data_IF_831677340266
#
_entry.id   IF_831677340266
#
_cell.length_a   1.000
_cell.length_b   1.000
_cell.length_c   1.000
_cell.angle_alpha   90.00
_cell.angle_beta   90.00
_cell.angle_gamma   90.00
#
_symmetry.space_group_name_H-M   'P 1'
#
loop_
_entity.id
_entity.type
_entity.pdbx_description
1 polymer ?
#
# COMPACT_ATOMS: atom_id res chain seq x y z
N UNK A 1 13.37 -81.40 6.24
CA UNK A 1 13.29 -80.40 7.11
C UNK A 1 13.90 -79.88 7.28
N UNK A 2 14.43 -78.87 6.08
CA UNK A 2 15.28 -78.10 6.20
C UNK A 2 14.94 -76.29 5.85
N UNK A 3 13.95 -76.45 4.30
CA UNK A 3 13.49 -75.23 3.94
C UNK A 3 12.43 -74.42 4.65
N UNK A 4 11.83 -74.94 5.66
CA UNK A 4 10.63 -74.50 6.08
C UNK A 4 11.54 -73.65 7.63
N UNK A 5 12.43 -73.72 7.88
CA UNK A 5 13.12 -72.73 9.23
C UNK A 5 13.64 -71.68 8.18
N UNK A 6 14.29 -71.29 7.16
CA UNK A 6 15.30 -70.75 6.93
C UNK A 6 13.90 -69.43 6.38
N UNK A 7 12.56 -69.82 5.87
CA UNK A 7 11.90 -68.71 5.05
C UNK A 7 11.16 -67.89 6.37
N UNK A 8 11.14 -68.98 7.83
CA UNK A 8 10.18 -68.02 9.34
C UNK A 8 11.78 -67.08 9.57
N UNK A 9 12.94 -67.38 9.56
CA UNK A 9 13.98 -66.62 10.01
C UNK A 9 14.02 -64.75 8.61
N UNK A 10 13.51 -65.04 7.99
CA UNK A 10 13.80 -63.82 6.97
C UNK A 10 12.45 -63.52 6.77
N UNK A 11 11.27 -63.91 7.40
CA UNK A 11 10.32 -63.65 7.67
C UNK A 11 10.31 -62.55 8.76
N UNK A 12 10.73 -63.10 10.08
CA UNK A 12 11.09 -62.35 11.27
C UNK A 12 12.05 -61.19 11.03
N UNK A 13 13.26 -61.46 10.20
CA UNK A 13 14.11 -60.29 9.93
C UNK A 13 13.48 -59.08 9.09
N UNK A 14 12.54 -59.64 8.00
CA UNK A 14 11.79 -57.87 7.34
C UNK A 14 11.08 -57.75 8.27
N UNK A 15 9.70 -58.50 9.50
CA UNK A 15 9.10 -57.48 9.83
C UNK A 15 9.75 -56.93 10.98
N UNK A 16 11.04 -56.98 11.42
CA UNK A 16 12.22 -56.50 12.60
C UNK A 16 12.36 -54.86 11.97
N UNK A 17 12.47 -55.34 10.64
CA UNK A 17 13.49 -54.21 9.59
C UNK A 17 11.77 -53.08 9.60
N UNK A 18 11.04 -54.02 8.67
CA UNK A 18 9.74 -52.99 8.77
C UNK A 18 8.91 -52.24 10.10
N UNK A 19 9.43 -52.84 11.17
CA UNK A 19 8.81 -52.48 12.41
C UNK A 19 9.42 -50.91 12.72
N UNK A 20 10.98 -51.42 11.99
CA UNK A 20 11.81 -50.14 12.90
C UNK A 20 12.13 -48.64 11.92
N UNK A 21 11.74 -49.30 11.06
CA UNK A 21 11.42 -48.16 9.60
C UNK A 21 10.24 -47.52 10.34
N UNK A 22 9.21 -48.21 10.19
CA UNK A 22 7.69 -47.82 10.41
C UNK A 22 7.85 -46.84 12.13
N UNK A 23 8.56 -47.20 12.72
CA UNK A 23 8.63 -46.90 13.96
C UNK A 23 9.87 -45.37 13.66
N UNK A 24 10.84 -45.20 13.04
CA UNK A 24 11.41 -43.80 12.50
C UNK A 24 10.79 -42.47 11.77
N UNK A 25 10.01 -43.33 10.85
CA UNK A 25 9.10 -42.46 10.07
C UNK A 25 7.93 -41.46 10.72
N UNK A 26 7.25 -42.63 11.66
CA UNK A 26 6.50 -42.02 12.64
C UNK A 26 7.44 -41.02 13.86
N UNK A 27 8.37 -41.35 14.57
CA UNK A 27 8.80 -40.33 15.19
C UNK A 27 9.54 -39.15 14.06
N UNK A 28 10.36 -39.17 13.45
CA UNK A 28 10.52 -38.09 12.11
C UNK A 28 9.17 -37.22 11.95
N UNK A 29 8.27 -37.85 11.71
CA UNK A 29 6.88 -36.88 11.50
C UNK A 29 6.08 -36.39 12.47
N UNK A 30 6.45 -37.23 13.74
CA UNK A 30 6.15 -36.51 14.97
C UNK A 30 7.11 -34.85 15.72
N UNK A 31 8.68 -35.35 15.61
CA UNK A 31 9.34 -33.90 15.14
C UNK A 31 8.86 -33.33 14.36
N UNK A 32 8.71 -33.21 13.13
CA UNK A 32 8.12 -32.46 11.85
C UNK A 32 6.81 -32.11 12.37
N UNK A 33 5.76 -32.59 12.78
CA UNK A 33 5.01 -31.98 13.85
C UNK A 33 5.17 -31.28 14.22
N UNK A 34 5.72 -31.61 15.60
CA UNK A 34 5.94 -30.54 16.74
C UNK A 34 6.69 -29.04 15.96
N UNK A 35 7.84 -29.18 15.25
CA UNK A 35 8.64 -27.76 14.95
C UNK A 35 7.23 -27.08 13.66
N UNK A 36 6.75 -27.75 13.37
CA UNK A 36 5.64 -26.85 12.78
C UNK A 36 4.71 -26.31 13.40
N UNK A 37 3.91 -26.90 14.36
CA UNK A 37 3.46 -26.25 15.65
C UNK A 37 3.80 -25.18 16.37
N UNK A 38 4.98 -25.24 16.46
CA UNK A 38 5.41 -24.00 17.42
C UNK A 38 6.11 -23.14 16.31
N UNK A 39 6.65 -23.26 14.90
CA UNK A 39 6.65 -22.32 13.95
C UNK A 39 5.43 -21.49 13.65
N UNK A 40 3.87 -21.89 14.06
CA UNK A 40 2.51 -21.60 13.66
C UNK A 40 2.53 -20.75 14.91
N UNK A 41 2.79 -21.05 16.13
CA UNK A 41 2.52 -20.70 17.60
C UNK A 41 3.32 -19.00 17.01
N UNK A 42 4.81 -19.08 17.05
CA UNK A 42 5.70 -17.99 16.93
C UNK A 42 4.89 -16.71 15.61
N UNK A 43 4.45 -17.67 14.57
CA UNK A 43 3.83 -16.97 13.44
C UNK A 43 2.73 -15.93 13.75
N UNK A 44 2.02 -16.60 14.66
CA UNK A 44 0.85 -15.73 15.91
C UNK A 44 0.92 -14.89 16.44
N UNK A 45 2.45 -15.49 17.18
CA UNK A 45 2.61 -14.18 18.40
C UNK A 45 3.11 -13.25 17.40
N UNK A 46 3.79 -12.84 16.32
CA UNK A 46 4.68 -12.11 15.66
C UNK A 46 3.35 -11.52 15.34
N UNK A 47 2.39 -11.69 14.07
CA UNK A 47 1.34 -11.16 13.61
C UNK A 47 0.24 -10.91 14.81
N UNK A 48 0.15 -11.30 16.43
CA UNK A 48 -0.57 -9.95 17.46
C UNK A 48 0.35 -8.97 17.93
N UNK A 49 1.16 -8.85 17.48
CA UNK A 49 1.85 -7.26 17.35
C UNK A 49 1.43 -6.53 15.89
N UNK A 50 1.14 -5.53 16.61
CA UNK A 50 0.46 -4.16 15.40
C UNK A 50 2.13 -3.94 14.90
N UNK A 51 1.59 -3.85 13.03
CA UNK A 51 2.50 -4.12 12.20
C UNK A 51 3.69 -2.50 12.06
N UNK A 52 2.88 -1.33 12.73
CA UNK A 52 3.79 -0.50 13.32
C UNK A 52 4.65 -0.53 14.17
N UNK A 53 4.64 -1.27 14.91
CA UNK A 53 5.14 -1.49 16.12
C UNK A 53 6.65 -2.99 15.47
N UNK A 54 5.86 -3.68 14.54
CA UNK A 54 7.22 -4.44 14.20
C UNK A 54 7.75 -3.30 13.29
N UNK A 55 7.54 -2.92 12.38
CA UNK A 55 8.51 -1.69 11.61
C UNK A 55 9.50 -1.07 12.37
N UNK A 56 9.11 -0.43 13.26
CA UNK A 56 10.01 0.61 14.32
C UNK A 56 11.16 -0.60 15.05
N UNK A 57 10.60 -1.98 15.12
CA UNK A 57 11.69 -3.02 15.92
C UNK A 57 12.73 -3.08 14.17
N UNK A 58 12.27 -3.04 13.10
CA UNK A 58 12.90 -3.43 12.07
C UNK A 58 13.56 -2.05 11.68
N UNK A 59 13.58 -1.19 11.90
CA UNK A 59 14.06 0.30 11.62
C UNK A 59 15.38 0.14 12.98
N UNK A 60 15.08 0.01 14.12
CA UNK A 60 15.75 -0.10 15.06
C UNK A 60 17.15 -1.01 15.31
N UNK A 61 16.47 -2.28 14.66
CA UNK A 61 17.66 -3.46 14.13
C UNK A 61 18.30 -3.07 13.15
N UNK A 62 17.61 -2.25 11.88
CA UNK A 62 18.37 -1.91 10.83
C UNK A 62 19.46 -1.10 10.62
N UNK A 63 19.29 -0.01 11.85
CA UNK A 63 20.21 1.17 12.45
C UNK A 63 21.29 0.66 13.01
N UNK A 64 21.04 -0.68 13.56
CA UNK A 64 22.37 -1.01 14.46
C UNK A 64 23.31 -1.87 13.83
N UNK A 65 22.34 -2.88 13.32
CA UNK A 65 23.23 -3.27 11.91
C UNK A 65 24.06 -2.61 11.03
N UNK A 66 23.37 -1.42 10.83
CA UNK A 66 24.44 -0.51 9.54
C UNK A 66 25.42 0.03 10.27
N UNK A 67 25.08 0.16 11.39
CA UNK A 67 26.72 0.55 11.78
C UNK A 67 27.53 -0.17 12.95
N UNK A 68 27.14 -1.46 13.36
CA UNK A 68 28.00 -2.42 13.54
C UNK A 68 28.63 -3.38 12.86
N UNK A 69 27.94 -3.70 11.49
CA UNK A 69 28.33 -4.58 10.34
C UNK A 69 27.64 -4.60 8.91
N UNK A 70 28.67 -2.77 8.46
CA UNK A 70 28.19 -1.93 7.17
C UNK A 70 28.52 -3.00 5.96
N UNK A 71 29.67 -4.18 6.36
CA UNK A 71 29.99 -4.76 5.50
C UNK A 71 29.03 -6.13 5.26
N UNK A 72 27.47 -6.46 5.28
CA UNK A 72 26.76 -7.10 5.29
C UNK A 72 25.93 -6.85 4.51
N UNK A 73 26.40 -6.41 3.66
CA UNK A 73 25.57 -5.83 1.86
C UNK A 73 24.25 -7.03 1.59
N UNK A 74 24.37 -8.07 1.64
CA UNK A 74 23.74 -9.14 1.80
C UNK A 74 22.01 -9.05 2.52
N UNK A 75 22.07 -8.39 3.65
CA UNK A 75 20.98 -7.40 4.01
C UNK A 75 19.82 -6.42 3.26
N UNK A 76 20.95 -5.68 2.45
CA UNK A 76 20.42 -4.62 1.66
C UNK A 76 19.34 -5.37 0.48
N UNK A 77 19.56 -6.46 0.50
CA UNK A 77 18.75 -7.28 -0.75
C UNK A 77 17.10 -7.57 -0.16
N UNK A 78 16.67 -7.36 1.47
CA UNK A 78 15.56 -7.48 1.74
C UNK A 78 14.44 -6.26 1.63
N UNK A 79 15.82 -4.95 1.18
CA UNK A 79 14.90 -3.94 0.91
C UNK A 79 14.32 -3.92 -0.55
N UNK A 80 15.49 -4.42 -1.10
CA UNK A 80 15.23 -4.40 -2.84
C UNK A 80 14.27 -4.95 -3.39
N UNK A 81 14.02 -6.03 -2.78
CA UNK A 81 12.48 -7.13 -3.08
C UNK A 81 11.85 -6.52 -2.15
N UNK A 82 11.50 -6.00 -0.78
CA UNK A 82 10.15 -5.25 -1.01
C UNK A 82 9.91 -4.40 -1.49
N UNK A 83 10.63 -3.38 -2.05
CA UNK A 83 10.48 -2.14 -2.76
C UNK A 83 10.04 -2.40 -4.52
N UNK A 84 10.97 -3.63 -4.99
CA UNK A 84 10.92 -4.19 -6.14
C UNK A 84 9.30 -5.11 -6.61
N UNK A 85 9.31 -5.26 -5.33
CA UNK A 85 7.50 -6.31 -4.90
C UNK A 85 6.65 -5.08 -5.12
N UNK A 86 6.26 -4.11 -4.48
CA UNK A 86 5.55 -3.07 -4.40
C UNK A 86 5.56 -2.20 -5.85
N UNK A 87 6.86 -1.90 -6.45
CA UNK A 87 6.94 -1.35 -7.74
C UNK A 87 6.23 -1.97 -8.92
N UNK A 88 6.57 -3.44 -8.64
CA UNK A 88 5.58 -4.66 -9.91
C UNK A 88 4.13 -4.69 -9.14
N UNK A 89 3.42 -4.84 -8.51
CA UNK A 89 2.28 -4.92 -8.10
C UNK A 89 1.29 -3.40 -8.73
N UNK A 90 2.04 -2.60 -8.18
CA UNK A 90 1.13 -0.79 -7.99
C UNK A 90 0.78 -0.62 -9.21
N UNK A 91 1.03 -0.89 -10.32
CA UNK A 91 0.35 -0.14 -11.40
C UNK A 91 -0.91 -1.23 -12.18
N UNK A 92 -1.01 -2.23 -11.89
CA UNK A 92 -1.52 -3.05 -12.01
C UNK A 92 -3.17 -3.42 -10.88
N UNK A 93 -2.45 -2.68 -9.86
CA UNK A 93 -3.70 -2.79 -8.36
C UNK A 93 -4.35 -1.25 -9.04
N UNK A 94 -3.43 -0.36 -9.19
CA UNK A 94 -4.28 0.82 -9.23
C UNK A 94 -5.32 0.83 -10.77
N UNK A 95 -4.78 -0.07 -11.82
CA UNK A 95 -5.62 -0.42 -12.99
C UNK A 95 -6.98 -0.60 -12.25
N UNK A 96 -6.74 -1.84 -11.80
CA UNK A 96 -7.68 -2.47 -11.41
C UNK A 96 -8.73 -1.98 -10.17
N UNK A 97 -8.25 -1.30 -9.65
CA UNK A 97 -8.93 -0.77 -8.77
C UNK A 97 -9.66 0.44 -9.19
N UNK A 98 -9.44 1.43 -10.13
CA UNK A 98 -10.25 2.56 -10.69
C UNK A 98 -10.79 1.86 -11.43
N UNK A 99 -11.06 0.43 -12.54
CA UNK A 99 -12.18 -0.07 -13.03
C UNK A 99 -13.66 -0.46 -12.47
N UNK A 100 -12.65 -1.27 -10.95
CA UNK A 100 -13.60 -1.67 -10.45
C UNK A 100 -14.86 -0.20 -9.39
N UNK A 101 -14.32 0.13 -8.99
CA UNK A 101 -14.45 1.58 -8.53
C UNK A 101 -15.13 2.55 -9.58
N UNK A 102 -15.15 2.41 -10.65
CA UNK A 102 -15.92 3.50 -11.42
C UNK A 102 -16.97 2.88 -12.41
N UNK A 103 -17.00 1.20 -13.04
CA UNK A 103 -17.61 0.91 -13.29
C UNK A 103 -19.69 0.05 -12.57
N UNK A 104 -19.00 0.95 -11.10
CA UNK A 104 -20.49 1.08 -10.39
C UNK A 104 -21.22 1.88 -10.24
N UNK A 105 -20.33 3.34 -10.34
CA UNK A 105 -20.82 4.95 -10.27
C UNK A 105 -21.86 4.45 -11.34
N UNK A 106 -23.38 5.31 -10.96
CA UNK A 106 -24.53 5.03 -11.14
C UNK A 106 -24.44 6.50 -12.19
N UNK A 107 -25.50 6.57 -12.69
CA UNK A 107 -26.29 7.50 -13.51
C UNK A 107 -27.08 8.71 -12.61
N UNK A 108 -27.33 8.49 -11.46
CA UNK A 108 -28.08 9.44 -10.70
C UNK A 108 -27.05 10.59 -10.13
N UNK A 109 -27.64 11.83 -9.95
CA UNK A 109 -27.13 13.01 -9.86
C UNK A 109 -26.23 13.22 -10.11
N UNK A 110 -25.87 13.36 -11.18
CA UNK A 110 -24.69 13.73 -12.56
C UNK A 110 -24.51 15.16 -11.82
N UNK A 111 -24.95 15.87 -11.44
CA UNK A 111 -24.81 17.20 -10.78
C UNK A 111 -23.76 17.44 -9.41
N UNK A 112 -24.63 17.07 -8.42
CA UNK A 112 -23.80 16.56 -7.36
C UNK A 112 -22.69 15.77 -6.67
N UNK A 113 -22.61 14.83 -7.94
CA UNK A 113 -20.72 14.17 -8.12
C UNK A 113 -20.37 14.87 -9.13
N UNK A 114 -20.41 15.92 -10.50
CA UNK A 114 -19.63 16.45 -11.18
C UNK A 114 -19.19 17.80 -9.97
N UNK A 115 -19.73 18.41 -8.76
CA UNK A 115 -19.31 19.15 -7.64
C UNK A 115 -18.71 17.90 -6.63
N UNK A 116 -18.89 17.56 -6.35
CA UNK A 116 -17.87 16.53 -5.74
C UNK A 116 -16.69 16.10 -6.09
N UNK A 117 -16.50 15.77 -7.87
CA UNK A 117 -15.20 15.48 -8.22
C UNK A 117 -14.38 17.06 -8.30
N UNK A 118 -15.03 17.98 -8.36
CA UNK A 118 -14.47 19.58 -9.01
C UNK A 118 -13.98 19.91 -7.30
N UNK A 119 -14.42 19.57 -6.08
CA UNK A 119 -14.25 19.68 -4.60
C UNK A 119 -13.05 18.94 -4.19
N UNK A 120 -12.84 17.75 -4.72
CA UNK A 120 -11.81 16.84 -4.74
C UNK A 120 -10.33 17.14 -4.96
N UNK A 121 -10.76 17.38 -6.50
CA UNK A 121 -9.62 18.05 -7.71
C UNK A 121 -8.79 19.43 -6.78
N UNK A 122 -10.08 20.11 -6.70
CA UNK A 122 -9.40 21.19 -5.35
C UNK A 122 -8.63 21.50 -4.50
N UNK A 123 -9.50 19.78 -3.53
CA UNK A 123 -8.76 19.77 -2.12
C UNK A 123 -7.17 19.14 -2.76
N UNK A 124 -6.73 18.52 -3.72
CA UNK A 124 -5.87 17.36 -3.97
C UNK A 124 -4.60 18.66 -4.37
N UNK A 125 -5.27 19.40 -5.43
CA UNK A 125 -4.34 21.07 -5.86
C UNK A 125 -3.79 21.50 -4.87
N UNK A 126 -4.72 21.99 -3.69
CA UNK A 126 -4.99 22.83 -2.39
C UNK A 126 -3.57 22.11 -1.92
N UNK A 127 -3.20 20.67 -1.69
CA UNK A 127 -2.39 19.83 -1.01
C UNK A 127 -1.01 19.93 -1.66
N UNK A 128 -1.08 19.98 -3.00
CA UNK A 128 0.13 19.80 -3.81
C UNK A 128 0.89 21.51 -3.60
N UNK A 129 -0.20 22.78 -3.65
CA UNK A 129 0.44 23.45 -3.48
C UNK A 129 0.79 24.14 -1.96
N UNK A 130 0.50 23.10 -1.15
CA UNK A 130 0.97 23.64 0.48
C UNK A 130 2.41 22.98 0.62
N UNK A 131 2.28 21.65 -0.50
CA UNK A 131 3.50 21.27 -0.23
C UNK A 131 4.55 21.66 -0.52
N UNK A 132 4.38 22.60 -2.01
CA UNK A 132 5.65 23.05 -3.45
C UNK A 132 5.47 24.49 -2.50
N UNK A 133 4.95 25.32 -0.91
CA UNK A 133 5.71 26.11 -0.47
C UNK A 133 6.21 25.77 0.95
N UNK A 134 5.66 24.40 1.21
CA UNK A 134 6.02 24.10 2.58
C UNK A 134 7.90 23.53 2.12
N UNK A 135 7.80 22.90 1.47
CA UNK A 135 9.30 22.69 0.62
C UNK A 135 10.06 23.89 -0.12
N UNK A 136 9.31 25.19 -0.47
CA UNK A 136 10.15 26.21 -0.88
C UNK A 136 10.67 26.57 0.49
N UNK A 137 10.03 26.95 1.62
CA UNK A 137 9.74 27.68 3.09
C UNK A 137 10.96 26.85 3.90
N UNK A 138 11.17 25.53 3.58
CA UNK A 138 12.20 24.51 4.49
C UNK A 138 12.40 23.95 3.75
N UNK A 139 13.69 23.99 3.10
CA UNK A 139 14.36 23.29 1.56
C UNK A 139 14.97 22.08 2.41
N UNK A 140 14.62 20.98 2.04
CA UNK A 140 15.35 19.47 2.59
C UNK A 140 16.02 19.29 1.05
N UNK A 141 17.33 18.92 1.55
CA UNK A 141 18.39 18.30 0.62
C UNK A 141 18.51 17.07 0.72
N UNK A 142 18.14 16.05 0.08
CA UNK A 142 18.82 14.53 0.43
C UNK A 142 19.46 13.86 -0.64
N UNK A 143 20.68 13.86 0.52
CA UNK A 143 22.08 12.66 -0.71
C UNK A 143 21.34 11.69 -0.66
N UNK A 144 20.48 11.71 -1.98
CA UNK A 144 20.26 10.13 -2.41
C UNK A 144 21.38 9.21 -3.46
N UNK A 145 22.01 8.66 -2.51
CA UNK A 145 23.07 7.42 -3.17
C UNK A 145 21.88 6.23 -3.99
N UNK A 146 22.86 6.97 -5.50
CA UNK A 146 22.54 6.08 -6.62
C UNK A 146 21.06 6.60 -7.12
N UNK A 147 20.64 7.89 -7.61
CA UNK A 147 19.45 8.30 -8.45
C UNK A 147 19.92 9.06 -9.67
N UNK A 148 20.85 9.34 -9.54
CA UNK A 148 21.46 10.30 -11.19
C UNK A 148 21.39 9.59 -11.97
N UNK A 149 19.78 8.83 -12.37
CA UNK A 149 19.73 8.67 -14.12
C UNK A 149 19.49 10.34 -14.53
N UNK A 150 20.51 10.60 -15.36
CA UNK A 150 20.48 12.23 -16.26
C UNK A 150 18.61 12.29 -16.44
N UNK A 151 17.86 12.44 -15.77
CA UNK A 151 16.83 13.39 -15.74
C UNK A 151 16.81 14.89 -16.04
N UNK A 152 17.55 14.95 -17.39
CA UNK A 152 17.75 16.72 -18.02
C UNK A 152 16.40 17.09 -17.61
N UNK A 153 16.32 18.43 -16.83
CA UNK A 153 15.44 19.07 -16.28
C UNK A 153 14.56 19.94 -17.66
N UNK A 154 13.23 19.48 -17.42
CA UNK A 154 12.42 19.73 -19.01
C UNK A 154 12.25 21.43 -19.70
N UNK A 155 12.39 21.44 -20.92
CA UNK A 155 12.61 22.66 -21.60
C UNK A 155 11.97 23.83 -21.77
N UNK A 156 10.82 23.60 -20.83
CA UNK A 156 9.63 24.30 -20.56
C UNK A 156 8.40 23.70 -20.28
N UNK A 157 7.44 24.66 -19.44
CA UNK A 157 5.96 23.82 -19.52
C UNK A 157 5.08 23.88 -20.70
N UNK A 158 5.55 23.80 -21.64
CA UNK A 158 5.16 23.11 -23.22
C UNK A 158 5.55 21.71 -23.34
N UNK A 159 6.54 21.71 -22.99
CA UNK A 159 7.12 20.23 -23.08
C UNK A 159 6.50 18.78 -22.01
N UNK A 160 6.57 19.76 -21.05
CA UNK A 160 5.67 19.01 -19.96
C UNK A 160 4.43 18.52 -20.07
N UNK A 161 3.27 19.71 -20.34
CA UNK A 161 2.26 19.40 -21.09
C UNK A 161 1.94 18.24 -22.41
N UNK A 162 3.03 18.43 -23.25
CA UNK A 162 3.07 17.34 -24.30
C UNK A 162 3.65 16.13 -23.94
N UNK A 163 4.10 15.97 -23.12
CA UNK A 163 4.61 14.64 -22.35
C UNK A 163 3.80 14.19 -21.46
N UNK A 164 3.13 14.62 -20.88
CA UNK A 164 1.65 14.45 -20.32
C UNK A 164 0.86 14.02 -21.26
N UNK A 165 0.26 14.66 -22.02
CA UNK A 165 -0.61 14.25 -22.62
C UNK A 165 -0.68 13.27 -23.75
N UNK A 166 0.77 12.87 -24.42
CA UNK A 166 1.07 11.87 -24.94
C UNK A 166 1.24 10.61 -24.15
N UNK A 167 1.51 10.71 -22.41
CA UNK A 167 1.35 9.74 -21.60
C UNK A 167 0.26 9.20 -21.03
N UNK A 168 -0.85 10.42 -21.44
CA UNK A 168 -2.15 10.00 -21.46
C UNK A 168 -2.52 9.02 -22.19
N UNK A 169 -2.25 9.34 -23.88
CA UNK A 169 -3.05 8.33 -24.70
C UNK A 169 -1.50 7.28 -25.28
N UNK A 170 -0.60 7.12 -24.60
CA UNK A 170 0.24 5.38 -24.79
C UNK A 170 -0.59 4.40 -24.25
N UNK A 171 -0.32 3.33 -25.12
CA UNK A 171 -0.61 2.00 -25.13
C UNK A 171 -0.92 1.81 -23.79
N UNK A 172 -1.93 1.19 -23.23
CA UNK A 172 -2.37 0.84 -21.62
C UNK A 172 -1.56 -0.21 -21.42
N UNK A 173 -1.36 -0.99 -22.23
CA UNK A 173 -0.35 -2.32 -21.92
C UNK A 173 0.95 -1.79 -21.95
N UNK A 174 1.69 -1.37 -22.50
CA UNK A 174 2.93 -0.21 -22.20
C UNK A 174 3.09 0.45 -21.00
N UNK A 175 1.95 1.26 -20.88
CA UNK A 175 1.76 2.09 -19.20
C UNK A 175 1.45 1.04 -18.10
N UNK A 176 1.31 -0.72 -18.11
CA UNK A 176 1.42 -1.48 -17.09
C UNK A 176 3.01 -1.92 -16.82
N UNK A 177 3.24 -1.93 -17.70
CA UNK A 177 4.29 -2.46 -18.24
C UNK A 177 5.76 -1.39 -17.36
N UNK A 178 5.75 -0.19 -18.33
CA UNK A 178 6.70 1.01 -17.65
C UNK A 178 6.11 1.66 -16.86
N UNK A 179 5.14 1.44 -15.76
CA UNK A 179 4.77 1.65 -14.89
C UNK A 179 4.28 3.55 -15.07
N UNK A 180 3.81 3.62 -16.10
CA UNK A 180 3.63 5.22 -16.70
C UNK A 180 1.93 5.15 -15.82
N UNK A 181 2.00 6.10 -14.75
CA UNK A 181 0.87 5.86 -14.05
C UNK A 181 0.09 7.03 -14.50
N UNK A 182 0.56 7.90 -15.42
CA UNK A 182 -0.76 8.82 -16.26
C UNK A 182 -1.28 8.09 -16.93
N UNK A 183 -0.55 7.32 -17.96
CA UNK A 183 -1.38 6.17 -18.93
C UNK A 183 -2.32 5.34 -18.05
N UNK A 184 -1.65 4.73 -16.78
CA UNK A 184 -2.35 3.67 -16.40
C UNK A 184 -4.17 3.90 -15.82
N UNK A 185 -3.84 5.69 -15.21
CA UNK A 185 -4.83 6.12 -14.35
C UNK A 185 -6.11 6.55 -15.86
N UNK A 186 -5.45 7.06 -17.04
CA UNK A 186 -6.14 7.37 -18.23
C UNK A 186 -7.67 6.38 -18.49
N UNK A 187 -6.50 5.24 -18.61
CA UNK A 187 -7.23 4.07 -19.53
C UNK A 187 -8.04 3.33 -18.57
N UNK A 188 -7.72 3.49 -16.90
CA UNK A 188 -8.46 2.76 -16.12
C UNK A 188 -9.55 3.46 -15.86
N UNK A 189 -9.08 5.06 -16.11
CA UNK A 189 -10.30 5.76 -15.80
C UNK A 189 -11.56 5.48 -17.19
N UNK A 190 -11.13 5.26 -18.51
CA UNK A 190 -12.19 4.70 -19.63
C UNK A 190 -12.50 3.73 -19.53
N UNK A 191 -11.68 2.80 -19.73
CA UNK A 191 -12.22 1.27 -19.28
C UNK A 191 -13.16 1.16 -18.66
N UNK A 192 -13.28 1.91 -16.95
CA UNK A 192 -14.35 1.56 -15.76
C UNK A 192 -15.38 2.20 -16.28
N UNK A 193 -15.22 3.70 -16.96
CA UNK A 193 -16.13 4.65 -17.50
C UNK A 193 -16.90 3.56 -18.50
N UNK A 194 -16.42 3.03 -19.44
CA UNK A 194 -17.33 1.94 -20.68
C UNK A 194 -17.69 0.40 -19.67
N UNK A 195 -16.95 0.38 -18.82
CA UNK A 195 -17.84 -1.30 -18.50
C UNK A 195 -19.22 -0.62 -16.85
N UNK A 196 -19.52 1.01 -16.94
CA UNK A 196 -20.73 0.71 -16.04
C UNK A 196 -21.78 0.32 -17.38
N UNK A 197 -21.73 0.03 -18.54
CA UNK A 197 -22.83 -0.84 -19.16
C UNK A 197 -23.02 -2.37 -19.17
N UNK A 198 -21.52 -3.05 -18.38
CA UNK A 198 -21.63 -3.66 -18.09
C UNK A 198 -22.61 -5.22 -17.37
N UNK A 199 -22.69 -6.27 -17.38
CA UNK A 199 -23.50 -7.02 -16.63
C UNK A 199 -23.07 -7.18 -15.23
N UNK A 200 -23.87 -7.15 -13.76
CA UNK A 200 -23.49 -7.32 -12.82
C UNK A 200 -22.80 -8.50 -12.61
N UNK A 201 -22.43 -9.72 -13.58
CA UNK A 201 -21.42 -10.00 -13.47
C UNK A 201 -20.07 -9.83 -13.26
N UNK A 202 -20.02 -9.22 -14.64
CA UNK A 202 -18.87 -9.00 -15.07
C UNK A 202 -18.38 -7.63 -13.83
N UNK A 203 -19.62 -7.12 -13.62
CA UNK A 203 -19.07 -5.91 -12.47
C UNK A 203 -18.01 -6.69 -11.18
N UNK A 204 -19.26 -7.79 -10.19
CA UNK A 204 -18.30 -8.67 -9.39
C UNK A 204 -17.32 -9.48 -9.81
N UNK A 205 -16.42 -10.28 -11.21
CA UNK A 205 -15.44 -10.06 -11.62
C UNK A 205 -14.27 -9.44 -11.21
N UNK A 206 -14.90 -7.65 -11.47
CA UNK A 206 -13.95 -6.73 -11.47
C UNK A 206 -13.57 -6.58 -10.15
N UNK A 207 -14.58 -6.70 -9.30
CA UNK A 207 -14.39 -6.77 -7.93
C UNK A 207 -13.35 -7.32 -6.78
N UNK A 208 -13.62 -9.17 -7.79
CA UNK A 208 -12.65 -9.86 -7.17
C UNK A 208 -11.44 -10.08 -7.42
N UNK A 209 -10.96 -9.46 -8.66
CA UNK A 209 -9.44 -9.03 -9.38
C UNK A 209 -9.24 -8.10 -8.62
N UNK A 210 -9.66 -6.84 -7.87
CA UNK A 210 -9.47 -5.61 -7.04
C UNK A 210 -9.01 -6.17 -5.81
N UNK A 211 -10.01 -6.79 -5.45
CA UNK A 211 -9.90 -7.15 -4.06
C UNK A 211 -9.09 -8.62 -3.85
N UNK A 212 -8.57 -9.46 -4.85
CA UNK A 212 -7.40 -9.90 -4.84
C UNK A 212 -5.82 -9.26 -5.40
N UNK A 213 -5.71 -8.33 -5.91
CA UNK A 213 -4.73 -7.17 -5.78
C UNK A 213 -4.70 -6.96 -4.69
N UNK A 214 -5.31 -6.64 -3.62
CA UNK A 214 -5.71 -5.82 -2.16
C UNK A 214 -4.89 -7.08 -1.76
N UNK A 215 -5.61 -7.97 -1.63
CA UNK A 215 -4.63 -8.96 -0.67
C UNK A 215 -3.35 -9.06 -1.01
N UNK A 216 -2.98 -9.15 -2.50
CA UNK A 216 -1.43 -9.66 -2.41
C UNK A 216 -0.56 -8.18 -2.07
N UNK A 217 -1.24 -7.27 -2.31
CA UNK A 217 -0.62 -5.83 -1.63
C UNK A 217 -0.19 -6.06 -0.34
N UNK A 218 -1.26 -6.20 0.74
CA UNK A 218 -1.47 -6.68 1.57
C UNK A 218 -0.35 -7.65 2.14
N UNK A 219 -0.31 -8.59 1.70
CA UNK A 219 0.73 -9.24 1.72
C UNK A 219 2.30 -8.72 2.00
N UNK A 220 2.51 -7.84 0.62
CA UNK A 220 3.94 -7.77 0.27
C UNK A 220 3.71 -6.37 1.81
N UNK A 221 2.77 -5.87 2.41
CA UNK A 221 3.12 -4.71 3.18
C UNK A 221 3.36 -5.71 4.28
N UNK A 222 2.83 -6.89 4.91
CA UNK A 222 2.99 -7.55 5.67
C UNK A 222 4.05 -7.61 6.30
N UNK A 223 5.49 -7.97 5.13
CA UNK A 223 6.85 -8.04 5.01
C UNK A 223 7.66 -6.70 5.06
N UNK A 224 6.99 -5.58 5.58
CA UNK A 224 7.45 -4.04 5.70
C UNK A 224 8.33 -4.24 6.81
N UNK A 225 8.44 -4.87 7.71
CA UNK A 225 9.33 -4.98 9.06
C UNK A 225 10.91 -5.38 8.19
N UNK A 226 10.77 -6.07 7.77
CA UNK A 226 12.14 -6.54 6.95
C UNK A 226 12.36 -5.85 5.94
N UNK A 227 11.57 -5.34 5.17
CA UNK A 227 11.90 -4.60 3.67
C UNK A 227 12.78 -3.37 4.64
N UNK A 228 11.97 -2.40 5.44
CA UNK A 228 12.49 -1.50 6.19
C UNK A 228 13.69 -1.54 6.99
N UNK A 229 14.10 -2.19 7.63
CA UNK A 229 15.25 -3.07 8.05
C UNK A 229 16.29 -3.26 6.94
N UNK A 230 16.27 -3.91 5.72
CA UNK A 230 17.42 -3.65 4.86
C UNK A 230 17.06 -2.43 4.16
N UNK A 231 16.03 -1.43 3.61
CA UNK A 231 16.07 0.36 3.24
C UNK A 231 17.29 0.86 4.30
N UNK A 232 16.85 0.47 5.44
CA UNK A 232 17.65 1.46 6.30
C UNK A 232 18.92 0.83 6.70
N UNK A 233 19.21 -0.27 6.73
CA UNK A 233 20.60 -0.84 6.66
C UNK A 233 21.34 -0.26 5.53
N UNK A 234 20.78 -0.62 4.06
CA UNK A 234 21.78 0.32 3.26
C UNK A 234 21.78 1.91 3.12
N UNK A 235 20.85 2.34 4.12
CA UNK A 235 21.08 3.98 4.19
C UNK A 235 22.09 4.16 5.14
N UNK A 236 22.11 3.47 5.99
CA UNK A 236 22.98 3.93 7.63
C UNK A 236 24.18 3.53 6.95
N UNK A 237 24.32 1.92 6.25
CA UNK A 237 26.12 1.68 5.79
C UNK A 237 26.82 2.98 4.96
N UNK A 238 25.89 2.97 3.80
CA UNK A 238 26.36 3.94 3.07
C UNK A 238 26.95 5.46 3.09
N UNK A 239 25.41 5.91 4.25
CA UNK A 239 25.33 7.61 4.60
C UNK A 239 25.91 7.92 6.18
N UNK A 240 25.96 7.09 6.52
CA UNK A 240 26.49 7.03 8.65
C UNK A 240 25.11 8.00 8.67
N UNK A 241 24.79 8.47 10.56
CA UNK A 241 23.94 8.54 11.11
C UNK A 241 23.28 9.96 10.27
N UNK A 242 23.94 10.73 9.69
CA UNK A 242 23.66 11.99 9.33
C UNK A 242 22.54 12.14 8.26
N UNK A 243 21.94 11.03 8.04
CA UNK A 243 21.23 10.95 6.80
C UNK A 243 19.56 10.56 7.68
N UNK A 244 19.39 10.41 9.16
CA UNK A 244 18.76 10.71 10.20
C UNK A 244 18.37 11.91 10.47
N UNK A 245 18.97 13.30 9.97
CA UNK A 245 18.86 14.26 11.02
C UNK A 245 18.28 15.16 9.53
N UNK A 246 18.62 14.79 7.89
CA UNK A 246 18.03 15.18 6.84
C UNK A 246 16.66 14.69 6.80
N UNK A 247 16.67 12.97 6.77
CA UNK A 247 15.24 12.44 7.15
C UNK A 247 14.31 13.02 7.74
N UNK A 248 14.82 13.48 9.14
CA UNK A 248 14.08 13.47 10.68
C UNK A 248 13.16 15.19 10.30
N UNK A 249 14.24 16.45 9.38
CA UNK A 249 13.89 17.58 8.43
C UNK A 249 13.00 17.56 7.71
N UNK A 250 13.27 16.26 6.39
CA UNK A 250 11.78 16.07 5.64
C UNK A 250 10.62 15.48 6.22
N UNK A 251 10.62 14.17 7.41
CA UNK A 251 9.40 13.85 8.03
C UNK A 251 8.65 14.88 8.76
N UNK A 252 8.91 16.25 9.40
CA UNK A 252 8.74 17.52 9.78
C UNK A 252 8.26 18.22 9.27
N UNK A 253 8.50 18.34 8.25
CA UNK A 253 7.97 19.38 6.65
C UNK A 253 6.43 18.40 6.53
N UNK A 254 6.51 16.65 6.06
CA UNK A 254 5.72 16.23 5.46
C UNK A 254 4.70 16.09 6.28
N UNK A 255 5.09 15.59 7.76
CA UNK A 255 3.71 16.02 8.62
C UNK A 255 3.30 17.30 9.01
N UNK A 256 4.02 18.09 8.69
CA UNK A 256 3.42 19.65 9.41
C UNK A 256 2.44 20.03 8.14
N UNK A 257 2.87 19.99 6.64
CA UNK A 257 2.20 20.47 6.00
C UNK A 257 0.68 19.25 5.80
N UNK A 258 1.00 18.07 6.07
CA UNK A 258 -0.38 17.17 6.45
C UNK A 258 -1.01 17.97 7.41
N UNK A 259 -0.52 18.31 8.99
CA UNK A 259 -1.54 18.78 9.59
C UNK A 259 -1.85 20.15 9.67
N UNK A 260 -1.22 20.83 8.67
CA UNK A 260 -1.63 22.06 8.28
C UNK A 260 -2.82 21.94 7.04
N UNK A 261 -2.79 21.12 6.40
CA UNK A 261 -4.05 20.90 5.53
C UNK A 261 -5.59 20.44 5.47
N UNK A 262 -4.73 19.64 7.39
CA UNK A 262 -5.88 18.90 7.94
C UNK A 262 -6.67 20.29 8.86
N UNK A 263 -5.78 20.64 9.32
CA UNK A 263 -6.16 21.90 10.45
C UNK A 263 -6.61 22.99 9.89
N UNK A 264 -6.26 23.47 8.45
CA UNK A 264 -6.72 24.98 7.91
C UNK A 264 -6.99 24.59 6.93
N UNK A 265 -6.15 24.07 6.22
CA UNK A 265 -7.28 24.00 4.41
C UNK A 265 -8.31 23.51 4.53
N UNK A 266 -8.57 22.24 4.65
CA UNK A 266 -9.67 21.47 4.68
C UNK A 266 -10.48 22.27 5.53
N UNK A 267 -10.55 22.56 6.76
CA UNK A 267 -11.76 23.69 7.64
C UNK A 267 -12.41 24.61 6.89
N UNK A 268 -11.35 25.28 5.79
CA UNK A 268 -11.32 27.02 5.10
C UNK A 268 -12.41 25.86 3.84
N UNK A 269 -12.27 24.71 3.24
CA UNK A 269 -13.20 24.45 1.85
C UNK A 269 -14.19 24.11 2.82
N UNK A 270 -14.13 23.16 4.14
CA UNK A 270 -15.36 22.95 4.74
C UNK A 270 -16.15 24.12 4.76
N UNK A 271 -15.71 25.32 5.56
CA UNK A 271 -16.68 26.22 6.10
C UNK A 271 -16.93 27.06 5.04
N UNK A 272 -16.65 27.33 3.89
CA UNK A 272 -16.70 27.58 2.54
C UNK A 272 -18.25 26.44 2.02
N UNK A 273 -18.46 25.83 2.31
CA UNK A 273 -19.42 24.74 2.00
C UNK A 273 -20.83 25.31 2.61
N UNK A 274 -20.90 24.92 3.71
CA UNK A 274 -20.95 25.03 5.46
C UNK A 274 -21.37 26.31 5.69
N UNK A 275 -20.95 27.57 5.37
CA UNK A 275 -21.11 28.95 6.13
C UNK A 275 -21.12 28.72 7.95
N UNK A 276 -20.76 27.67 8.62
CA UNK A 276 -21.15 27.26 9.66
C UNK A 276 -19.49 26.71 10.13
N UNK A 277 -19.28 26.97 11.46
CA UNK A 277 -17.90 26.15 12.13
C UNK A 277 -17.69 24.80 11.24
N UNK A 278 -16.38 25.04 11.26
CA UNK A 278 -16.07 23.38 9.90
C UNK A 278 -15.82 22.52 11.60
N UNK A 279 -14.97 22.86 12.44
CA UNK A 279 -14.14 22.13 13.25
C UNK A 279 -15.35 20.86 14.26
N UNK A 280 -16.37 21.00 14.30
CA UNK A 280 -17.37 20.28 14.95
C UNK A 280 -17.14 18.88 13.85
N UNK A 281 -17.85 19.39 12.76
CA UNK A 281 -17.45 18.01 11.70
C UNK A 281 -15.99 17.48 11.55
N UNK A 282 -15.18 18.15 11.25
CA UNK A 282 -13.86 17.64 11.33
C UNK A 282 -13.19 16.88 12.71
N UNK A 283 -13.70 16.83 13.51
CA UNK A 283 -13.61 16.25 14.98
C UNK A 283 -14.39 14.92 14.43
N UNK A 284 -15.31 15.11 14.14
CA UNK A 284 -16.52 14.14 14.19
C UNK A 284 -15.88 13.49 12.95
N UNK A 285 -15.13 13.47 11.74
CA UNK A 285 -14.81 12.57 11.10
C UNK A 285 -13.59 12.32 11.85
N UNK A 286 -12.85 13.07 12.15
CA UNK A 286 -11.72 11.95 12.61
C UNK A 286 -11.63 10.90 13.86
N UNK A 287 -13.14 11.13 14.47
CA UNK A 287 -13.30 10.37 15.62
C UNK A 287 -13.42 9.16 15.27
N UNK A 288 -14.04 9.19 13.95
CA UNK A 288 -14.90 8.08 13.41
C UNK A 288 -14.25 7.24 12.42
N UNK A 289 -13.13 8.17 11.15
CA UNK A 289 -12.69 7.37 10.20
C UNK A 289 -10.95 7.60 10.43
N UNK A 290 -10.40 8.01 11.36
CA UNK A 290 -9.15 8.85 11.52
C UNK A 290 -7.82 7.06 11.86
N UNK A 291 -8.68 6.45 13.07
CA UNK A 291 -8.16 5.53 13.63
C UNK A 291 -8.57 4.13 13.24
N UNK A 292 -9.60 4.11 11.88
CA UNK A 292 -8.96 3.04 11.24
C UNK A 292 -8.32 3.56 9.87
N UNK A 293 -7.95 4.54 9.38
CA UNK A 293 -7.53 4.77 8.36
C UNK A 293 -5.91 4.62 8.62
N UNK A 294 -5.78 5.03 10.12
CA UNK A 294 -4.21 5.18 10.29
C UNK A 294 -3.47 3.60 10.62
N UNK A 295 -3.96 2.46 11.24
CA UNK A 295 -4.02 1.06 11.48
C UNK A 295 -4.00 0.65 10.23
N UNK A 296 -5.24 0.59 9.15
CA UNK A 296 -5.30 0.34 8.16
C UNK A 296 -4.55 0.81 6.68
N UNK A 297 -3.83 1.91 6.80
CA UNK A 297 -3.11 2.72 5.88
C UNK A 297 -3.44 2.74 4.48
N UNK A 298 -4.76 2.19 4.36
CA UNK A 298 -5.75 2.08 3.59
C UNK A 298 -7.02 2.65 3.09
N UNK A 299 -7.03 3.55 1.87
CA UNK A 299 -8.28 4.46 2.12
C UNK A 299 -9.36 3.53 1.33
N UNK A 300 -9.28 2.32 1.17
CA UNK A 300 -9.99 1.67 0.05
C UNK A 300 -10.60 0.83 1.32
N UNK A 301 -9.63 0.26 2.27
CA UNK A 301 -9.95 -0.26 3.61
C UNK A 301 -10.97 0.65 4.00
N UNK A 302 -10.78 1.61 4.60
CA UNK A 302 -11.73 2.48 5.30
C UNK A 302 -13.00 2.99 4.71
N UNK A 303 -13.26 2.53 3.27
CA UNK A 303 -14.45 3.18 2.39
C UNK A 303 -15.66 2.70 3.09
N UNK A 304 -16.11 1.04 3.91
CA UNK A 304 -17.17 0.84 4.62
C UNK A 304 -17.19 1.73 5.88
N UNK A 305 -16.10 2.28 6.78
CA UNK A 305 -16.05 2.75 7.59
C UNK A 305 -16.50 4.19 7.37
N UNK A 306 -16.26 4.87 6.31
CA UNK A 306 -16.62 6.36 5.93
C UNK A 306 -17.99 6.33 5.28
N UNK A 307 -18.43 5.51 4.67
CA UNK A 307 -19.79 4.83 3.88
C UNK A 307 -20.67 5.16 5.70
N UNK A 308 -20.39 4.13 6.31
CA UNK A 308 -21.52 3.73 7.51
C UNK A 308 -21.56 5.35 8.42
N UNK A 309 -20.22 5.99 8.07
CA UNK A 309 -20.67 7.25 8.89
C UNK A 309 -21.38 8.09 8.18
N UNK A 310 -21.47 8.46 7.44
CA UNK A 310 -22.57 8.84 6.08
C UNK A 310 -23.87 8.63 5.94
N UNK A 311 -24.13 7.54 6.32
CA UNK A 311 -25.77 6.54 6.77
C UNK A 311 -26.17 7.30 7.93
N UNK A 312 -25.12 6.82 9.10
CA UNK A 312 -25.23 7.40 10.32
C UNK A 312 -25.42 9.18 10.37
N UNK A 313 -25.22 9.57 9.51
CA UNK A 313 -25.29 10.95 9.78
C UNK A 313 -26.38 11.74 8.82
N UNK A 314 -27.01 10.64 8.23
CA UNK A 314 -28.35 10.74 7.31
C UNK A 314 -27.75 11.36 5.77
N UNK A 315 -27.06 11.39 5.32
CA UNK A 315 -26.85 10.99 4.28
C UNK A 315 -27.55 10.58 3.13
N UNK A 316 -27.77 11.17 1.90
CA UNK A 316 -28.43 10.17 0.51
C UNK A 316 -27.65 9.37 0.16
N UNK A 317 -27.65 7.74 0.02
CA UNK A 317 -27.67 6.71 -0.08
C UNK A 317 -26.67 6.53 -1.40
N UNK A 318 -27.37 7.16 -2.84
CA UNK A 318 -27.19 7.34 -4.05
C UNK A 318 -25.82 7.98 -4.14
N UNK A 319 -25.52 9.35 -2.84
CA UNK A 319 -23.88 10.09 -3.17
C UNK A 319 -23.52 9.62 -2.47
N UNK A 320 -23.52 8.80 -1.32
CA UNK A 320 -22.14 8.91 -0.99
C UNK A 320 -21.50 7.55 -1.29
N UNK A 321 -22.89 6.39 -1.65
CA UNK A 321 -21.93 5.30 -2.25
C UNK A 321 -21.49 4.95 -3.88
N UNK A 322 -21.19 6.12 -3.85
CA UNK A 322 -20.33 6.82 -5.35
C UNK A 322 -19.02 7.56 -4.44
N UNK A 323 -19.46 8.55 -4.68
CA UNK A 323 -18.50 9.54 -4.16
C UNK A 323 -17.07 9.01 -3.03
N UNK A 324 -17.95 8.27 -1.75
CA UNK A 324 -16.48 7.51 -0.71
C UNK A 324 -15.56 6.60 -1.77
N UNK A 325 -16.17 5.68 -2.32
CA UNK A 325 -15.31 5.27 -2.99
C UNK A 325 -14.27 5.80 -4.46
N UNK A 326 -15.04 6.87 -5.25
CA UNK A 326 -14.50 7.47 -5.88
C UNK A 326 -13.20 8.65 -5.12
N UNK A 327 -13.11 9.05 -4.16
CA UNK A 327 -12.94 9.85 -3.26
C UNK A 327 -11.77 9.33 -2.56
N UNK A 328 -12.00 7.74 -2.17
CA UNK A 328 -10.47 7.02 -1.76
C UNK A 328 -9.62 6.68 -3.00
N UNK A 329 -9.45 6.95 -4.58
CA UNK A 329 -9.00 7.04 -5.20
C UNK A 329 -8.57 8.22 -6.09
N UNK A 330 -9.62 9.24 -6.09
CA UNK A 330 -9.20 10.48 -6.83
C UNK A 330 -8.67 11.84 -5.90
N UNK A 331 -9.17 11.69 -4.45
CA UNK A 331 -8.84 12.38 -3.63
C UNK A 331 -7.94 12.03 -2.46
N UNK A 332 -6.30 12.63 -2.91
CA UNK A 332 -5.27 11.59 -1.97
C UNK A 332 -4.13 12.37 -1.46
N UNK A 333 -4.81 13.41 -0.80
CA UNK A 333 -4.13 14.96 -0.32
C UNK A 333 -2.72 14.23 0.48
N UNK A 334 -2.75 13.40 0.96
CA UNK A 334 -1.64 12.55 1.68
C UNK A 334 -0.41 12.21 0.32
N UNK A 335 -1.13 11.91 -0.52
CA UNK A 335 -0.06 11.33 -1.80
C UNK A 335 0.50 12.73 -2.73
N UNK A 336 -0.55 13.47 -3.03
CA UNK A 336 -0.20 14.83 -3.59
C UNK A 336 1.29 15.64 -2.61
N UNK A 337 0.61 15.40 -1.44
CA UNK A 337 1.99 16.22 -0.29
C UNK A 337 3.21 15.28 -0.76
N UNK A 338 2.86 13.78 -0.70
CA UNK A 338 4.75 13.04 -1.08
C UNK A 338 5.22 13.15 -1.58
N UNK A 339 4.83 13.41 -3.12
CA UNK A 339 5.25 13.63 -4.45
C UNK A 339 5.49 14.93 -4.83
#
# INVERSE_FOLDING_TARGET
MSAGKIHLSLYEKYYIIAHNVCNEVHVYIRKKGKKSVSMKKLFEKWNSISLILRIVCGLVIGVILGLVVPQATGIAILGDVFVGALKAIAPLFVFFLLISSLCHAGKSHGGIIKTVIIMYMFSTFLAALVAVIASRLFPVTLTLADAATDMAAPDGIVEVLKTLLMNMVANPVSSLLNANYIGVLTWGVIIGVGMRAANDTTKKVLDDISNGLSQVVSWIISMAPFGILGLVFSSISSNGLEIFSEYGKLLLVLVGSMLFIYFVTNPIIVFWCIRKNPYPLIFKCLKKSAITAFFTRSSAANIPVNMKACEEWGMDKDTYSVTIPLGATINMDGAAITI
#
